data_IF_777325300634
#
_entry.id   IF_777325300634
#
_cell.length_a   1.000
_cell.length_b   1.000
_cell.length_c   1.000
_cell.angle_alpha   90.00
_cell.angle_beta   90.00
_cell.angle_gamma   90.00
#
_symmetry.space_group_name_H-M   'P 1'
#
loop_
_entity.id
_entity.type
_entity.pdbx_description
1 polymer ?
#
# COMPACT_ATOMS: atom_id res chain seq x y z
N UNK A 1 -6.49 -4.13 -14.13
CA UNK A 1 -7.02 -4.06 -13.01
C UNK A 1 -6.11 -4.36 -11.70
N UNK A 2 -5.51 -3.34 -11.10
CA UNK A 2 -4.06 -3.74 -10.20
C UNK A 2 -4.89 -4.37 -8.72
N UNK A 3 -4.98 -5.71 -8.52
CA UNK A 3 -5.90 -6.48 -7.25
C UNK A 3 -4.64 -6.46 -6.41
N UNK A 4 -4.69 -5.98 -5.00
CA UNK A 4 -3.98 -6.20 -4.05
C UNK A 4 -2.43 -7.32 -3.96
N UNK A 5 -2.54 -7.84 -4.76
CA UNK A 5 -1.37 -9.07 -5.20
C UNK A 5 -0.07 -8.26 -4.83
N UNK A 6 0.09 -6.93 -4.96
CA UNK A 6 1.40 -6.48 -5.10
C UNK A 6 1.64 -5.91 -3.61
N UNK A 7 0.91 -6.16 -2.17
CA UNK A 7 0.94 -6.22 -0.94
C UNK A 7 1.43 -7.56 -0.15
N UNK A 8 1.15 -8.65 -1.17
CA UNK A 8 1.16 -10.22 -0.85
C UNK A 8 2.85 -10.53 -1.53
N UNK A 9 3.00 -9.70 -2.32
CA UNK A 9 4.48 -10.40 -3.24
C UNK A 9 5.47 -9.45 -2.26
N UNK A 10 5.61 -8.09 -2.03
CA UNK A 10 6.37 -7.49 -1.16
C UNK A 10 6.49 -7.32 0.33
N UNK A 11 4.95 -7.33 1.04
CA UNK A 11 4.78 -7.36 2.23
C UNK A 11 5.55 -8.37 3.08
N UNK A 12 5.61 -7.67 3.99
CA UNK A 12 5.89 -8.69 5.75
C UNK A 12 4.77 -8.88 6.45
N UNK A 13 4.45 -10.19 6.80
CA UNK A 13 4.16 -10.41 7.70
C UNK A 13 4.24 -10.15 9.37
N UNK A 14 3.63 -9.03 9.65
CA UNK A 14 3.47 -8.93 10.89
C UNK A 14 3.74 -9.83 12.38
N UNK A 15 3.69 -9.99 13.56
CA UNK A 15 3.14 -11.17 14.81
C UNK A 15 1.89 -11.03 14.56
N UNK A 16 0.69 -9.50 14.15
CA UNK A 16 -0.60 -9.98 14.83
C UNK A 16 -1.47 -10.87 13.06
N UNK A 17 -0.12 -11.43 12.23
CA UNK A 17 -0.56 -12.05 11.09
C UNK A 17 -1.24 -11.33 9.80
N UNK A 18 -1.05 -10.42 9.72
CA UNK A 18 -1.36 -9.50 8.67
C UNK A 18 -0.16 -8.64 8.17
N UNK A 19 -0.59 -8.68 6.82
CA UNK A 19 0.74 -8.60 5.59
C UNK A 19 0.56 -6.81 5.31
N UNK A 20 1.77 -6.35 5.90
CA UNK A 20 2.00 -4.87 5.99
C UNK A 20 3.35 -4.43 4.42
N UNK A 21 3.30 -3.66 3.84
CA UNK A 21 4.09 -2.97 3.36
C UNK A 21 4.48 -1.50 3.43
N UNK A 22 5.41 -0.96 3.41
CA UNK A 22 5.95 0.88 3.31
C UNK A 22 5.60 1.55 2.09
N UNK A 23 5.11 2.56 2.25
CA UNK A 23 4.52 3.15 1.14
C UNK A 23 5.95 3.32 0.02
N UNK A 24 6.82 3.91 0.61
CA UNK A 24 8.08 4.52 -0.38
C UNK A 24 8.58 2.92 -1.20
N UNK A 25 8.82 2.11 -0.61
CA UNK A 25 8.56 0.95 -0.99
C UNK A 25 7.61 0.26 -2.27
N UNK A 26 6.74 0.16 -1.85
CA UNK A 26 5.79 -0.32 -2.70
C UNK A 26 5.99 1.05 -3.61
N UNK A 27 5.78 2.52 -3.71
CA UNK A 27 6.18 3.20 -4.48
C UNK A 27 7.18 3.41 -5.63
N UNK A 28 8.23 3.03 -5.40
CA UNK A 28 9.38 2.53 -5.99
C UNK A 28 9.49 1.54 -6.55
N UNK A 29 8.76 0.36 -6.34
CA UNK A 29 8.91 -0.85 -7.27
C UNK A 29 7.59 -0.28 -8.37
N UNK A 30 6.41 0.78 -8.51
CA UNK A 30 5.34 0.59 -9.00
C UNK A 30 5.38 2.26 -10.04
N UNK A 31 6.13 3.20 -9.40
CA UNK A 31 6.66 4.02 -10.29
C UNK A 31 7.00 4.12 -11.25
N UNK A 32 7.54 2.67 -12.29
CA UNK A 32 8.40 2.29 -13.17
C UNK A 32 7.33 2.13 -14.68
N UNK A 33 5.84 1.83 -13.84
CA UNK A 33 4.88 1.09 -14.12
C UNK A 33 3.65 2.47 -14.39
N UNK A 34 3.34 3.31 -13.36
CA UNK A 34 2.21 3.89 -13.11
C UNK A 34 2.21 4.84 -12.32
N UNK A 35 1.73 6.29 -12.50
CA UNK A 35 1.46 6.97 -11.57
C UNK A 35 0.25 7.39 -10.48
N UNK A 36 -0.45 6.37 -10.80
CA UNK A 36 -1.82 6.25 -10.38
C UNK A 36 -1.40 5.08 -8.74
N UNK A 37 -0.70 4.90 -8.17
CA UNK A 37 -0.63 3.96 -7.43
C UNK A 37 -1.71 4.43 -6.12
N UNK A 38 -1.54 5.50 -5.48
CA UNK A 38 -2.59 6.78 -4.95
C UNK A 38 -3.64 6.24 -5.05
N UNK A 39 -4.24 6.18 -5.88
CA UNK A 39 -5.11 6.65 -6.76
C UNK A 39 -5.89 4.42 -6.71
N UNK A 40 -5.11 4.16 -6.45
CA UNK A 40 -5.78 2.68 -6.16
C UNK A 40 -5.90 2.39 -5.32
N UNK A 41 -4.42 2.20 -4.21
CA UNK A 41 -4.81 2.62 -3.08
C UNK A 41 -6.11 3.20 -2.04
N UNK A 42 -6.46 4.46 -2.43
CA UNK A 42 -7.50 5.07 -1.73
C UNK A 42 -8.91 4.21 -2.05
N UNK A 43 -8.42 3.58 -3.38
CA UNK A 43 -9.88 2.47 -3.63
C UNK A 43 -9.74 1.46 -2.84
N UNK A 44 -9.11 0.79 -3.00
CA UNK A 44 -8.74 -0.34 -2.24
C UNK A 44 -9.24 -0.06 -0.88
N UNK A 45 -8.89 1.37 0.12
CA UNK A 45 -8.99 1.26 1.64
C UNK A 45 -10.53 1.68 1.62
N UNK A 46 -11.56 2.46 0.41
CA UNK A 46 -12.84 2.56 0.43
C UNK A 46 -13.81 1.28 0.10
N UNK A 47 -12.81 0.45 -0.52
CA UNK A 47 -13.20 -1.52 -0.19
C UNK A 47 -12.84 -2.33 1.06
N UNK A 48 -12.40 -1.49 1.96
CA UNK A 48 -11.74 -2.35 3.18
C UNK A 48 -10.82 -3.14 3.36
N UNK A 49 -10.02 -3.30 2.07
CA UNK A 49 -9.30 -4.28 1.87
C UNK A 49 -7.93 -3.88 2.06
N UNK A 50 -7.48 -2.57 2.70
CA UNK A 50 -6.15 -1.97 3.11
C UNK A 50 -6.64 -0.94 3.82
N UNK A 51 -5.48 -0.73 4.65
CA UNK A 51 -5.34 0.10 6.08
C UNK A 51 -3.99 1.08 5.95
N UNK A 52 -4.12 2.59 5.91
CA UNK A 52 -2.95 3.03 6.06
C UNK A 52 -3.26 4.20 7.01
N UNK A 53 -2.71 5.20 7.88
CA UNK A 53 -2.69 6.47 8.41
C UNK A 53 -2.79 7.77 7.62
N UNK A 54 -3.71 8.43 7.29
CA UNK A 54 -3.79 9.70 7.03
C UNK A 54 -5.06 9.56 5.92
N UNK A 55 -5.41 10.55 5.16
CA UNK A 55 -6.52 10.87 4.03
C UNK A 55 -5.58 10.81 2.69
N UNK A 56 -4.32 11.09 2.90
CA UNK A 56 -4.05 10.57 1.18
C UNK A 56 -2.59 10.40 1.63
N UNK A 57 -1.53 9.87 0.43
CA UNK A 57 -0.13 9.50 0.84
C UNK A 57 0.59 10.45 -0.28
N UNK A 58 1.56 10.87 0.13
CA UNK A 58 2.58 11.73 -0.46
C UNK A 58 4.76 11.16 -0.78
N UNK A 59 4.44 11.29 -2.15
CA UNK A 59 5.83 10.57 -2.16
C UNK A 59 7.01 11.38 -1.55
N UNK A 60 8.28 10.71 -0.67
CA UNK A 60 9.08 11.50 -0.17
C UNK A 60 8.83 11.94 1.52
N UNK A 61 7.44 12.32 1.48
CA UNK A 61 7.18 12.65 3.02
C UNK A 61 6.80 11.24 3.82
N UNK A 62 5.62 10.58 3.04
CA UNK A 62 4.71 8.93 3.64
C UNK A 62 5.30 7.90 3.56
N UNK A 63 6.78 7.80 2.87
CA UNK A 63 7.06 6.57 2.39
C UNK A 63 7.30 6.03 3.50
N UNK A 64 7.34 6.31 4.71
CA UNK A 64 7.44 5.22 6.35
C UNK A 64 6.29 4.53 5.99
N UNK A 65 4.94 5.40 5.87
CA UNK A 65 3.31 4.70 6.11
C UNK A 65 3.16 3.62 6.11
N UNK A 66 2.83 2.97 6.44
CA UNK A 66 2.39 1.47 6.45
C UNK A 66 1.41 1.18 6.06
N UNK A 67 1.24 0.59 4.68
CA UNK A 67 0.15 0.04 3.68
C UNK A 67 -0.14 -1.60 4.77
N UNK A 68 -1.35 -2.13 5.16
CA UNK A 68 -2.02 -3.52 5.96
C UNK A 68 -2.47 -3.48 5.16
N UNK A 69 -2.77 -4.82 4.49
CA UNK A 69 -3.89 -5.78 4.60
C UNK A 69 -5.09 -6.20 5.08
N UNK A 70 -5.85 -5.39 5.00
CA UNK A 70 -7.37 -5.98 6.00
C UNK A 70 -7.83 -7.09 4.98
N UNK A 71 -8.19 -8.65 5.62
CA UNK A 71 -8.53 -9.27 5.11
C UNK A 71 -10.15 -9.52 5.21
#
# INVERSE_FOLDING_TARGET
MLKTRAVLEIGVSGDDGRVSVRFGMLFERYVTISNKLVGVLLRARKQGLVHFEGEMLWQGRDDGVLITLLQ
#
